data_IF_404183654090
#
_entry.id   IF_404183654090
#
_cell.length_a   1.000
_cell.length_b   1.000
_cell.length_c   1.000
_cell.angle_alpha   90.00
_cell.angle_beta   90.00
_cell.angle_gamma   90.00
#
_symmetry.space_group_name_H-M   'P 1'
#
loop_
_entity.id
_entity.type
_entity.pdbx_description
1 polymer ?
#
# COMPACT_ATOMS: atom_id res chain seq x y z
N UNK A 1 -18.13 9.78 -9.71
CA UNK A 1 -18.12 9.71 -8.58
C UNK A 1 -16.64 10.21 -8.07
N UNK A 2 -16.78 11.25 -7.40
CA UNK A 2 -15.28 12.08 -6.85
C UNK A 2 -14.80 10.51 -6.39
N UNK A 3 -13.25 10.73 -6.90
CA UNK A 3 -12.58 9.35 -6.56
C UNK A 3 -11.89 9.93 -5.22
N UNK A 4 -11.84 9.12 -3.81
CA UNK A 4 -11.75 9.21 -2.86
C UNK A 4 -10.48 9.22 -2.96
N UNK A 5 -9.45 10.35 -2.75
CA UNK A 5 -7.81 9.89 -2.59
C UNK A 5 -7.62 9.00 -1.51
N UNK A 6 -6.76 7.94 -1.49
CA UNK A 6 -6.37 6.84 -1.41
C UNK A 6 -5.11 7.02 -0.04
N UNK A 7 -4.47 8.18 -0.12
CA UNK A 7 -4.07 8.91 1.16
C UNK A 7 -4.06 10.28 1.09
N UNK A 8 -4.49 10.52 2.18
CA UNK A 8 -4.54 11.83 3.24
C UNK A 8 -3.44 12.45 3.94
N UNK A 9 -2.80 13.10 4.26
CA UNK A 9 -1.80 13.66 5.27
C UNK A 9 -1.96 14.67 5.99
N UNK A 10 -1.59 15.16 7.18
CA UNK A 10 -1.62 16.29 8.16
C UNK A 10 -0.30 16.87 8.06
N UNK A 11 -0.18 17.70 7.15
CA UNK A 11 1.42 18.35 6.69
C UNK A 11 1.49 19.66 7.76
N UNK A 12 2.41 20.03 8.50
CA UNK A 12 2.83 20.64 9.07
C UNK A 12 4.69 20.98 8.80
N UNK A 13 5.13 22.41 9.14
CA UNK A 13 6.42 22.36 9.47
C UNK A 13 6.92 22.12 10.91
N UNK A 14 8.28 21.96 10.91
CA UNK A 14 9.22 21.80 12.02
C UNK A 14 8.98 22.87 13.25
N UNK A 15 9.36 23.74 12.21
CA UNK A 15 9.46 25.52 13.01
C UNK A 15 7.66 26.00 13.88
N UNK A 16 6.72 25.76 13.24
CA UNK A 16 5.83 26.23 13.67
C UNK A 16 4.97 25.18 14.73
N UNK A 17 5.27 23.46 14.65
CA UNK A 17 4.92 22.38 15.50
C UNK A 17 5.71 22.64 16.46
N UNK A 18 6.99 23.67 16.70
CA UNK A 18 7.72 23.41 17.90
C UNK A 18 7.53 24.81 18.95
N UNK A 19 6.53 25.62 17.77
CA UNK A 19 6.21 26.85 18.75
C UNK A 19 4.66 26.68 19.11
N UNK A 20 3.52 26.37 18.31
CA UNK A 20 2.42 26.11 18.06
C UNK A 20 1.57 24.74 17.74
N UNK A 21 2.58 23.64 18.06
CA UNK A 21 1.62 22.43 18.42
C UNK A 21 1.42 22.13 16.44
N UNK A 22 -0.24 21.87 16.32
CA UNK A 22 -0.57 21.11 15.38
C UNK A 22 -1.62 22.51 14.99
N UNK A 23 -1.42 23.48 15.22
CA UNK A 23 -2.35 24.67 14.86
C UNK A 23 -1.35 25.39 13.64
N UNK A 24 -2.22 25.70 12.71
CA UNK A 24 -1.47 25.69 11.21
C UNK A 24 -0.98 24.75 10.18
N UNK A 25 -1.20 23.46 10.59
CA UNK A 25 -1.02 22.47 9.94
C UNK A 25 -2.17 22.34 8.97
N UNK A 26 -1.95 21.69 7.72
CA UNK A 26 -3.39 20.86 7.35
C UNK A 26 -3.49 19.68 6.89
N UNK A 27 -4.69 18.93 6.59
CA UNK A 27 -4.94 17.94 6.09
C UNK A 27 -5.08 17.52 4.38
N UNK A 28 -4.12 17.19 3.87
CA UNK A 28 -3.85 17.24 2.00
C UNK A 28 -4.10 16.25 1.42
N UNK A 29 -4.87 15.46 0.21
CA UNK A 29 -5.06 14.84 -0.07
C UNK A 29 -3.67 14.46 -1.37
N UNK A 30 -3.52 13.25 -1.62
CA UNK A 30 -2.45 12.77 -2.09
C UNK A 30 -3.28 12.09 -3.55
N UNK A 31 -2.98 12.15 -4.90
CA UNK A 31 -1.59 13.07 -5.31
C UNK A 31 -2.13 14.68 -5.31
N UNK A 32 -1.43 15.93 -5.09
CA UNK A 32 -1.83 16.92 -5.30
C UNK A 32 -0.72 17.74 -6.23
N UNK A 33 -1.03 18.89 -6.60
CA UNK A 33 0.29 19.95 -7.00
C UNK A 33 0.79 20.72 -5.55
N UNK A 34 1.87 19.98 -5.02
CA UNK A 34 2.72 20.46 -3.93
C UNK A 34 3.23 21.80 -3.90
N UNK A 35 3.35 22.58 -5.02
CA UNK A 35 3.83 23.80 -4.61
C UNK A 35 2.96 25.01 -4.52
N UNK A 36 1.57 24.30 -4.21
CA UNK A 36 0.34 24.83 -4.17
C UNK A 36 -0.19 24.33 -2.71
N UNK A 37 0.32 23.33 -2.42
CA UNK A 37 0.53 23.02 -0.80
C UNK A 37 1.23 23.71 -0.04
N UNK A 38 2.60 24.15 -0.54
CA UNK A 38 3.50 24.40 0.40
C UNK A 38 3.04 26.14 0.72
N UNK A 39 2.85 26.26 -0.52
CA UNK A 39 2.01 28.17 -0.37
C UNK A 39 1.33 28.19 0.61
N UNK A 40 0.58 27.25 0.33
CA UNK A 40 -1.16 27.26 1.68
C UNK A 40 0.07 27.09 2.86
N UNK A 41 0.53 26.40 3.33
CA UNK A 41 1.54 25.93 4.56
C UNK A 41 1.85 26.94 4.94
N UNK A 42 2.59 27.63 4.30
CA UNK A 42 3.77 29.11 4.57
C UNK A 42 2.45 30.43 4.96
N UNK A 43 1.78 30.43 4.28
CA UNK A 43 0.39 31.41 4.58
C UNK A 43 0.07 30.81 6.02
N UNK A 44 -0.85 29.28 6.47
CA UNK A 44 -1.24 29.04 7.54
C UNK A 44 -0.54 29.19 8.66
N UNK A 45 1.30 29.21 8.39
CA UNK A 45 1.71 29.30 9.61
C UNK A 45 2.39 30.48 10.01
N UNK A 46 2.05 31.42 8.88
CA UNK A 46 2.88 32.84 9.40
C UNK A 46 4.30 32.60 8.56
N UNK A 47 4.76 31.90 8.07
CA UNK A 47 6.22 31.43 7.88
C UNK A 47 6.01 32.25 6.29
N UNK A 48 7.37 32.76 5.99
CA UNK A 48 7.50 33.47 4.10
C UNK A 48 7.80 31.71 3.34
N UNK A 49 7.57 32.08 2.01
CA UNK A 49 6.87 31.16 1.27
C UNK A 49 8.64 30.40 0.81
N UNK A 50 9.57 31.54 0.75
CA UNK A 50 10.73 30.93 0.50
C UNK A 50 11.90 30.02 1.34
N UNK A 51 11.00 30.02 2.94
CA UNK A 51 11.76 29.46 3.99
C UNK A 51 11.01 28.16 3.83
N UNK A 52 9.49 27.78 3.67
CA UNK A 52 8.86 26.19 3.73
C UNK A 52 9.37 25.85 2.16
N UNK A 53 10.37 24.67 2.75
CA UNK A 53 10.51 23.84 1.79
C UNK A 53 10.33 22.64 1.94
N UNK A 54 10.27 21.77 0.94
CA UNK A 54 10.17 20.05 1.43
C UNK A 54 11.10 19.42 2.44
N UNK A 55 12.23 19.95 2.96
CA UNK A 55 12.92 19.31 3.66
C UNK A 55 11.93 19.92 5.37
N UNK A 56 11.68 20.97 5.25
CA UNK A 56 10.81 21.74 6.70
C UNK A 56 9.73 21.36 6.96
N UNK A 57 9.00 20.24 6.07
CA UNK A 57 7.77 19.55 6.17
C UNK A 57 7.87 18.09 6.60
N UNK A 58 7.00 18.10 7.86
CA UNK A 58 6.79 16.71 8.14
C UNK A 58 5.46 16.45 7.86
N UNK A 59 5.43 15.12 7.72
CA UNK A 59 3.67 14.47 8.07
C UNK A 59 3.32 14.29 9.89
N UNK A 60 2.44 15.13 10.02
CA UNK A 60 2.15 14.94 11.53
C UNK A 60 1.17 13.94 11.47
N UNK A 61 0.10 13.28 10.76
CA UNK A 61 -0.48 12.56 11.02
C UNK A 61 -1.27 12.33 9.20
N UNK A 62 -1.67 10.67 9.48
CA UNK A 62 -2.19 10.23 7.85
C UNK A 62 -3.58 9.53 8.14
N UNK A 63 -3.82 9.30 6.90
CA UNK A 63 -5.24 8.44 6.84
C UNK A 63 -5.17 7.99 5.52
N UNK A 64 -5.65 6.71 5.12
CA UNK A 64 -5.54 6.07 3.69
C UNK A 64 -6.60 4.76 3.98
N UNK A 65 -6.91 4.20 2.61
CA UNK A 65 -7.77 2.69 3.17
C UNK A 65 -7.10 2.28 1.96
N UNK A 66 -5.84 1.98 2.24
CA UNK A 66 -5.01 0.76 1.42
C UNK A 66 -4.24 0.15 3.00
N UNK A 67 -4.39 -1.11 3.07
CA UNK A 67 -4.43 -2.06 4.06
C UNK A 67 -3.21 -1.94 4.22
N UNK A 68 -2.31 -2.08 5.35
CA UNK A 68 -0.77 -2.19 5.60
C UNK A 68 0.22 -1.37 5.12
N UNK A 69 -0.57 0.19 4.55
CA UNK A 69 0.54 1.05 4.41
C UNK A 69 0.84 1.72 5.37
N UNK A 70 2.08 1.70 5.46
CA UNK A 70 2.90 2.65 6.79
C UNK A 70 3.31 4.03 6.05
N UNK A 71 3.08 5.40 7.02
CA UNK A 71 4.03 6.20 6.39
C UNK A 71 4.57 6.78 7.92
N UNK A 72 5.97 7.22 7.59
CA UNK A 72 6.30 8.05 8.66
C UNK A 72 6.24 9.61 8.84
N UNK A 73 6.98 9.86 9.73
CA UNK A 73 6.87 11.51 10.05
C UNK A 73 8.21 11.81 9.10
N UNK A 74 8.85 10.99 8.74
CA UNK A 74 10.27 11.27 8.08
C UNK A 74 9.87 11.41 6.69
N UNK A 75 8.69 10.61 5.99
CA UNK A 75 8.41 10.33 4.96
C UNK A 75 8.51 11.50 4.23
N UNK A 76 9.24 11.70 2.83
CA UNK A 76 9.79 12.75 1.97
C UNK A 76 8.60 13.21 1.49
N UNK A 77 7.37 14.46 1.02
CA UNK A 77 6.55 14.60 1.04
C UNK A 77 6.25 14.40 -0.71
N UNK A 78 7.60 14.97 -1.43
CA UNK A 78 7.70 14.68 -2.68
C UNK A 78 7.32 12.98 -3.36
N UNK A 79 8.34 12.70 -2.76
CA UNK A 79 7.94 11.32 -3.17
C UNK A 79 7.43 10.57 -2.70
N UNK A 80 6.46 10.89 -1.63
CA UNK A 80 5.15 9.74 -1.19
C UNK A 80 3.75 10.82 -2.02
N UNK A 81 3.71 11.50 -2.96
CA UNK A 81 2.87 12.42 -4.13
C UNK A 81 3.29 11.45 -4.89
N UNK A 82 4.30 11.44 -5.45
CA UNK A 82 5.04 10.58 -6.75
C UNK A 82 4.33 9.27 -6.64
N UNK A 83 4.37 8.73 -5.33
CA UNK A 83 3.65 7.16 -5.02
C UNK A 83 2.45 6.67 -5.09
N UNK A 84 1.81 8.18 -5.13
CA UNK A 84 0.18 8.52 -5.11
C UNK A 84 -0.39 8.38 -6.41
N UNK A 85 0.61 8.74 -7.06
CA UNK A 85 0.26 9.28 -8.61
C UNK A 85 0.43 8.12 -9.43
N UNK A 86 1.46 7.03 -8.94
CA UNK A 86 0.97 5.38 -9.39
C UNK A 86 0.49 5.07 -9.06
N UNK A 87 -0.37 5.07 -7.39
CA UNK A 87 -1.34 4.18 -7.19
C UNK A 87 -2.92 4.84 -7.72
N UNK A 88 -3.16 5.91 -8.04
CA UNK A 88 -3.73 6.05 -8.71
C UNK A 88 -4.17 5.60 -9.91
N UNK A 89 -2.94 5.13 -10.78
CA UNK A 89 -3.09 4.05 -11.93
C UNK A 89 -3.18 3.17 -11.86
N UNK A 90 -3.57 2.49 -11.27
CA UNK A 90 -3.56 0.80 -10.58
C UNK A 90 -5.57 1.24 -10.58
N UNK A 91 -5.56 -0.57 -11.03
CA UNK A 91 -7.34 -0.38 -10.81
C UNK A 91 -7.02 -1.72 -10.02
N UNK A 92 -8.34 -2.03 -9.46
CA UNK A 92 -9.00 -2.60 -8.22
C UNK A 92 -8.56 -3.78 -7.64
N UNK A 93 -7.96 -4.99 -9.09
CA UNK A 93 -7.74 -5.81 -8.96
C UNK A 93 -5.66 -5.63 -8.57
N UNK A 94 -5.43 -4.78 -9.23
CA UNK A 94 -3.40 -4.39 -8.53
C UNK A 94 -3.72 -3.71 -7.25
N UNK A 95 -4.81 -3.16 -6.69
CA UNK A 95 -4.51 -2.44 -5.54
C UNK A 95 -4.85 -2.99 -4.64
N UNK A 96 -5.45 -4.33 -5.04
CA UNK A 96 -5.53 -5.72 -3.63
C UNK A 96 -4.56 -6.71 -3.39
N UNK A 97 -4.12 -6.45 -4.92
CA UNK A 97 -2.12 -7.09 -5.54
C UNK A 97 -1.67 -6.79 -4.27
N UNK A 98 -1.71 -5.34 -4.27
CA UNK A 98 -0.49 -4.30 -3.62
C UNK A 98 -0.93 -4.21 -2.25
N UNK A 99 -2.03 -4.68 -1.47
CA UNK A 99 -2.12 -4.68 -0.16
C UNK A 99 -1.65 -6.17 0.42
N UNK A 100 -1.88 -7.13 -0.49
CA UNK A 100 -1.87 -8.60 -0.43
C UNK A 100 -0.03 -8.79 0.31
N UNK A 101 0.76 -8.15 -1.14
CA UNK A 101 2.37 -7.61 -1.23
C UNK A 101 2.27 -6.95 0.50
N UNK A 102 1.56 -6.05 0.88
CA UNK A 102 1.78 -5.30 1.92
C UNK A 102 1.90 -5.88 3.25
N UNK A 103 1.01 -6.99 3.17
CA UNK A 103 0.36 -7.73 3.91
C UNK A 103 1.36 -8.61 4.31
N UNK A 104 1.71 -9.59 3.56
CA UNK A 104 2.51 -10.68 3.47
C UNK A 104 4.00 -10.54 3.83
N UNK A 105 4.68 -9.51 3.13
CA UNK A 105 6.08 -9.01 3.40
C UNK A 105 5.93 -7.92 4.16
N UNK A 106 5.21 -7.00 3.84
CA UNK A 106 6.06 -5.53 4.48
C UNK A 106 6.55 -4.63 4.00
N UNK A 107 7.16 -3.49 4.43
CA UNK A 107 8.05 -2.91 3.94
C UNK A 107 7.83 -1.67 3.24
N UNK A 108 7.97 -1.17 2.19
CA UNK A 108 8.12 0.33 1.83
C UNK A 108 7.01 0.49 0.64
N UNK A 109 6.03 0.95 0.30
CA UNK A 109 5.40 1.00 -0.74
C UNK A 109 5.72 1.27 -1.99
N UNK A 110 7.03 2.29 -1.91
CA UNK A 110 7.94 2.20 -3.15
C UNK A 110 8.74 0.48 -4.11
N UNK A 111 9.23 -0.20 -2.48
CA UNK A 111 9.50 -1.70 -2.85
C UNK A 111 8.23 -2.71 -3.15
N UNK A 112 6.89 -2.35 -2.60
CA UNK A 112 5.65 -3.11 -3.51
C UNK A 112 5.47 -2.54 -4.82
N UNK A 113 5.23 -1.68 -5.00
CA UNK A 113 5.55 -1.27 -6.31
C UNK A 113 6.30 -1.13 -7.36
N UNK A 114 7.57 -1.55 -6.64
CA UNK A 114 8.54 -1.74 -7.62
C UNK A 114 8.79 -3.56 -8.24
N UNK A 115 8.21 -4.12 -7.27
CA UNK A 115 8.20 -5.31 -7.27
C UNK A 115 7.06 -6.35 -7.46
N UNK A 116 6.25 -5.55 -7.83
CA UNK A 116 4.40 -6.34 -8.12
C UNK A 116 4.31 -7.48 -9.52
N UNK A 117 5.21 -7.39 -10.00
CA UNK A 117 5.53 -8.64 -10.96
C UNK A 117 6.08 -9.39 -10.43
N UNK A 118 6.74 -9.38 -9.85
CA UNK A 118 7.29 -10.88 -8.94
C UNK A 118 6.15 -11.77 -8.27
N UNK A 119 5.11 -11.08 -7.90
CA UNK A 119 4.50 -11.73 -7.48
C UNK A 119 3.00 -12.29 -7.96
N UNK A 120 2.77 -13.58 -8.18
CA UNK A 120 1.19 -14.18 -8.55
C UNK A 120 0.25 -13.33 -7.24
N UNK A 121 -0.75 -13.14 -7.79
CA UNK A 121 -2.26 -13.17 -6.52
C UNK A 121 -3.16 -13.61 -7.38
N UNK A 122 -3.39 -14.28 -6.15
CA UNK A 122 -4.88 -15.62 -6.40
C UNK A 122 -6.21 -14.96 -5.60
N UNK A 123 -7.05 -13.72 -6.22
CA UNK A 123 -8.28 -12.69 -5.68
C UNK A 123 -8.91 -14.05 -5.30
N UNK A 124 -9.53 -13.27 -3.79
CA UNK A 124 -10.59 -13.92 -3.06
C UNK A 124 -10.56 -15.84 -2.57
N UNK A 125 -9.12 -16.11 -2.78
CA UNK A 125 -8.53 -17.40 -2.68
C UNK A 125 -7.91 -18.08 -1.12
N UNK A 126 -8.53 -18.72 -0.45
CA UNK A 126 -8.13 -19.54 0.38
C UNK A 126 -6.67 -20.73 0.13
N UNK A 127 -5.86 -20.48 0.72
CA UNK A 127 -4.79 -21.28 0.37
C UNK A 127 -5.20 -22.85 -0.35
N UNK A 128 -6.37 -23.26 0.40
CA UNK A 128 -7.11 -24.87 -0.49
C UNK A 128 -7.64 -24.32 -1.62
N UNK A 129 -8.36 -23.29 -1.57
CA UNK A 129 -8.36 -23.33 -2.71
C UNK A 129 -7.23 -23.32 -4.10
N UNK A 130 -6.55 -22.54 -3.81
CA UNK A 130 -5.20 -22.65 -4.53
C UNK A 130 -4.92 -23.94 -5.09
N UNK A 131 -4.24 -24.78 -3.80
CA UNK A 131 -4.44 -25.90 -3.79
C UNK A 131 -5.28 -26.80 -4.75
N UNK A 132 -6.25 -26.32 -4.86
CA UNK A 132 -7.54 -27.15 -6.27
C UNK A 132 -6.79 -26.55 -7.46
N UNK A 133 -6.94 -25.43 -7.57
CA UNK A 133 -6.42 -25.02 -8.87
C UNK A 133 -5.15 -25.50 -9.51
N UNK A 134 -3.79 -25.83 -8.26
CA UNK A 134 -2.51 -26.14 -8.63
C UNK A 134 -2.64 -27.62 -9.02
N UNK A 135 -3.41 -28.39 -8.49
CA UNK A 135 -3.65 -29.77 -8.61
C UNK A 135 -4.72 -30.00 -9.46
N UNK A 136 -5.12 -29.44 -10.08
CA UNK A 136 -6.36 -28.92 -11.32
C UNK A 136 -5.62 -28.83 -12.79
N UNK A 137 -4.69 -28.02 -12.84
CA UNK A 137 -4.15 -27.52 -13.92
C UNK A 137 -2.82 -27.93 -14.39
N UNK A 138 -1.96 -28.72 -13.02
CA UNK A 138 -0.83 -29.00 -12.82
C UNK A 138 -0.70 -30.51 -12.91
N UNK A 139 -1.57 -31.62 -12.98
CA UNK A 139 -1.69 -32.78 -12.20
C UNK A 139 -2.38 -33.23 -12.89
N UNK A 140 -2.27 -34.07 -13.73
CA UNK A 140 -3.62 -35.61 -14.15
C UNK A 140 -3.93 -36.75 -13.34
N UNK A 141 -4.45 -35.95 -12.54
CA UNK A 141 -5.14 -36.87 -11.71
C UNK A 141 -6.28 -37.70 -11.96
N UNK A 142 -6.18 -39.41 -11.71
CA UNK A 142 -7.51 -39.77 -12.07
C UNK A 142 -8.43 -39.37 -10.89
N UNK A 143 -9.84 -39.24 -11.70
CA UNK A 143 -10.96 -39.19 -10.92
C UNK A 143 -11.10 -39.48 -9.56
N UNK A 144 -10.51 -40.99 -9.28
CA UNK A 144 -10.36 -41.11 -7.38
C UNK A 144 -9.32 -41.27 -7.07
N UNK A 145 -8.46 -40.70 -7.61
CA UNK A 145 -7.72 -39.61 -6.81
C UNK A 145 -7.38 -38.81 -6.37
N UNK A 146 -8.02 -37.63 -7.19
CA UNK A 146 -8.94 -36.52 -6.93
C UNK A 146 -9.93 -36.25 -5.73
N UNK A 147 -10.37 -37.87 -5.68
CA UNK A 147 -11.43 -37.77 -4.09
C UNK A 147 -11.11 -37.77 -3.00
N UNK A 148 -9.76 -38.42 -3.38
CA UNK A 148 -8.86 -39.02 -1.61
C UNK A 148 -8.11 -37.93 -1.58
N UNK A 149 -7.50 -36.87 -2.45
CA UNK A 149 -6.32 -36.31 -2.31
C UNK A 149 -6.80 -35.20 -1.20
N UNK A 150 -5.47 -34.82 -0.19
CA UNK A 150 -5.58 -34.47 0.68
C UNK A 150 -5.18 -33.02 0.31
N UNK A 151 -6.14 -32.20 0.32
CA UNK A 151 -5.91 -30.65 -0.40
C UNK A 151 -5.40 -29.75 0.84
N UNK A 152 -6.07 -30.23 1.77
CA UNK A 152 -5.64 -29.18 3.15
C UNK A 152 -3.78 -29.64 3.68
N UNK A 153 -3.38 -30.65 3.38
CA UNK A 153 -2.01 -30.99 3.66
C UNK A 153 -1.23 -30.25 2.83
N UNK A 154 -1.75 -30.46 1.25
CA UNK A 154 -1.28 -29.86 0.30
C UNK A 154 -0.96 -28.09 0.57
N UNK A 155 -2.47 -28.15 0.55
CA UNK A 155 -2.57 -26.43 0.64
C UNK A 155 -1.60 -25.51 2.34
N UNK A 156 -1.70 -26.38 3.11
CA UNK A 156 -0.12 -26.32 4.55
C UNK A 156 1.27 -26.44 3.95
N UNK A 157 1.63 -27.14 2.77
CA UNK A 157 2.62 -27.44 2.68
C UNK A 157 2.93 -26.49 1.11
N UNK A 158 2.03 -25.87 0.55
CA UNK A 158 2.39 -24.24 -0.27
C UNK A 158 2.26 -23.64 0.77
N UNK A 159 1.93 -23.05 1.97
CA UNK A 159 2.23 -22.17 2.71
C UNK A 159 3.76 -22.67 3.42
N UNK A 160 4.38 -23.45 3.20
CA UNK A 160 6.28 -23.30 3.74
C UNK A 160 6.73 -23.14 2.37
N UNK A 161 5.97 -23.24 1.33
CA UNK A 161 6.31 -22.81 -0.16
C UNK A 161 7.01 -21.84 -0.78
N UNK A 162 6.19 -20.60 0.23
CA UNK A 162 6.20 -19.24 0.05
C UNK A 162 4.81 -18.57 -0.49
N UNK A 163 3.93 -19.51 -0.57
CA UNK A 163 2.22 -18.99 -0.31
C UNK A 163 1.98 -18.45 0.78
N UNK A 164 1.17 -17.20 0.78
CA UNK A 164 1.13 -16.86 2.06
C UNK A 164 -0.13 -16.18 1.93
N UNK A 165 -1.49 -16.60 2.83
CA UNK A 165 -3.02 -16.30 2.48
C UNK A 165 -3.33 -14.68 3.08
N UNK A 166 -3.59 -13.94 2.74
CA UNK A 166 -3.88 -12.65 2.95
C UNK A 166 -4.87 -12.60 3.09
N UNK A 167 -5.88 -11.12 3.73
CA UNK A 167 -7.06 -10.77 3.87
C UNK A 167 -7.87 -11.08 2.54
N UNK A 168 -7.56 -10.27 1.58
CA UNK A 168 -7.65 -10.32 0.40
C UNK A 168 -8.01 -11.39 -0.83
N UNK A 169 -6.79 -12.61 -0.32
CA UNK A 169 -6.60 -13.58 -1.27
C UNK A 169 -5.13 -14.23 -0.71
N UNK A 170 -4.51 -15.13 -2.10
CA UNK A 170 -3.10 -15.62 -1.46
C UNK A 170 -1.91 -14.82 -2.61
N UNK A 171 -0.79 -14.59 -1.99
CA UNK A 171 -0.03 -14.42 -2.87
C UNK A 171 0.99 -15.02 -3.00
N UNK A 172 1.70 -15.09 -3.74
CA UNK A 172 3.03 -15.84 -3.97
C UNK A 172 4.38 -15.13 -4.46
N UNK A 173 5.34 -15.43 -3.92
CA UNK A 173 7.21 -14.65 -4.80
C UNK A 173 7.60 -15.47 -5.45
N UNK A 174 7.07 -15.83 -6.95
CA UNK A 174 7.69 -16.82 -7.81
C UNK A 174 9.23 -16.19 -7.82
#
# INVERSE_FOLDING_TARGET
MMKTALISVFLNTWANYNENGADGGFWVELPCDLDEALERLAESTGEEVDEVDEMEVFINDFETDINGLEISENTNISDLNDLAERLEALDKYDLEKLEAILEADGGSLENALDNMDDYTYYANMSLEDVAYEIVDECYDLPDIAQRYFDYASFARDLGYDGYTETENGVIYRG
#
